data_IF_834164863815
#
_entry.id   IF_834164863815
#
_cell.length_a   1.000
_cell.length_b   1.000
_cell.length_c   1.000
_cell.angle_alpha   90.00
_cell.angle_beta   90.00
_cell.angle_gamma   90.00
#
_symmetry.space_group_name_H-M   'P 1'
#
loop_
_entity.id
_entity.type
_entity.pdbx_description
1 polymer ?
#
# COMPACT_ATOMS: atom_id res chain seq x y z
N UNK A 1 -6.11 14.32 -5.83
CA UNK A 1 -6.83 13.23 -5.13
C UNK A 1 -6.04 12.59 -3.96
N UNK A 2 -4.67 12.45 -3.39
CA UNK A 2 -3.84 12.45 -2.14
C UNK A 2 -4.68 13.23 -1.38
N UNK A 3 -4.18 14.40 -1.80
CA UNK A 3 -4.95 16.15 -0.91
C UNK A 3 -5.97 15.62 -0.23
N UNK A 4 -6.86 15.37 -0.50
CA UNK A 4 -8.31 14.89 -0.30
C UNK A 4 -7.88 13.60 1.07
N UNK A 5 -6.97 12.88 1.35
CA UNK A 5 -6.61 12.35 2.48
C UNK A 5 -5.38 12.98 3.40
N UNK A 6 -6.02 13.46 4.45
CA UNK A 6 -5.07 14.40 5.72
C UNK A 6 -4.19 13.24 6.42
N UNK A 7 -3.26 13.69 6.66
CA UNK A 7 -2.10 12.66 7.31
C UNK A 7 -1.32 11.72 6.09
N UNK A 8 -1.25 11.56 4.84
CA UNK A 8 -1.04 10.64 3.97
C UNK A 8 0.20 11.52 3.31
N UNK A 9 1.26 10.82 4.22
CA UNK A 9 2.88 11.66 3.72
C UNK A 9 2.84 11.19 2.18
N UNK A 10 2.87 9.83 1.95
CA UNK A 10 3.17 9.15 0.44
C UNK A 10 2.25 7.89 0.37
N UNK A 11 2.36 7.77 -1.14
CA UNK A 11 1.80 6.41 -1.44
C UNK A 11 2.47 5.92 -2.65
N UNK A 12 2.06 4.58 -3.08
CA UNK A 12 2.42 4.12 -3.82
C UNK A 12 1.54 3.09 -4.86
N UNK A 13 1.57 2.89 -6.28
CA UNK A 13 0.80 1.91 -6.63
C UNK A 13 1.49 0.76 -7.31
N UNK A 14 1.26 -0.28 -7.38
CA UNK A 14 2.19 -1.93 -7.78
C UNK A 14 1.51 -2.53 -8.60
N UNK A 15 1.65 -2.74 -9.84
CA UNK A 15 0.48 -3.08 -10.55
C UNK A 15 1.25 -4.43 -11.41
N UNK A 16 0.70 -5.44 -11.70
CA UNK A 16 1.27 -6.18 -12.46
C UNK A 16 0.66 -7.92 -11.70
N UNK A 17 1.44 -8.99 -11.77
CA UNK A 17 1.11 -10.30 -11.81
C UNK A 17 1.68 -10.96 -10.89
N UNK A 18 2.82 -10.44 -10.64
CA UNK A 18 4.03 -10.42 -9.47
C UNK A 18 4.09 -9.30 -9.19
N UNK A 19 4.58 -8.85 -7.46
CA UNK A 19 5.07 -7.80 -6.42
C UNK A 19 6.33 -7.23 -7.04
N UNK A 20 7.09 -8.55 -7.43
CA UNK A 20 8.61 -7.97 -7.37
C UNK A 20 8.72 -7.73 -8.70
N UNK A 21 7.95 -8.32 -10.04
CA UNK A 21 8.01 -7.44 -11.48
C UNK A 21 7.01 -6.47 -11.76
N UNK A 22 6.08 -5.60 -10.46
CA UNK A 22 5.14 -5.26 -10.34
C UNK A 22 5.90 -3.61 -10.86
N UNK A 23 4.91 -2.75 -11.87
CA UNK A 23 4.90 -1.69 -12.60
C UNK A 23 4.62 -0.68 -11.16
N UNK A 24 5.38 0.12 -11.17
CA UNK A 24 5.36 1.12 -9.59
C UNK A 24 5.59 2.59 -10.09
N UNK A 25 4.54 3.24 -9.87
CA UNK A 25 3.91 4.66 -9.37
C UNK A 25 4.02 5.20 -8.66
N UNK A 26 4.55 5.74 -7.91
CA UNK A 26 4.90 6.59 -6.60
C UNK A 26 4.61 8.38 -6.56
N UNK A 27 4.48 8.24 -5.47
CA UNK A 27 4.52 10.02 -4.98
C UNK A 27 5.53 10.70 -4.23
N UNK A 28 6.70 9.85 -4.42
CA UNK A 28 8.07 10.76 -3.35
C UNK A 28 8.68 9.74 -3.54
N UNK A 29 10.14 9.75 -3.36
CA UNK A 29 11.11 9.22 -3.28
C UNK A 29 10.82 8.44 -1.84
N UNK A 30 10.20 8.60 -0.62
CA UNK A 30 10.24 7.85 0.25
C UNK A 30 8.90 6.59 -0.18
N UNK A 31 8.19 6.69 -0.86
CA UNK A 31 7.18 5.89 -1.76
C UNK A 31 8.04 4.77 -2.29
N UNK A 32 9.08 4.84 -3.06
CA UNK A 32 9.58 4.28 -3.29
C UNK A 32 10.47 3.29 -2.67
N UNK A 33 10.99 4.10 -1.64
CA UNK A 33 12.04 3.38 -0.45
C UNK A 33 10.96 2.17 0.16
N UNK A 34 10.01 3.06 0.82
CA UNK A 34 9.15 1.65 1.13
C UNK A 34 8.97 0.36 0.26
N UNK A 35 8.25 0.62 -1.36
CA UNK A 35 8.51 -0.59 -1.75
C UNK A 35 9.65 -1.40 -1.84
N UNK A 36 10.62 -0.32 -2.24
CA UNK A 36 12.05 -1.30 -1.98
C UNK A 36 12.26 -2.31 -0.42
N UNK A 37 12.07 -1.69 0.41
CA UNK A 37 12.16 -2.47 2.18
C UNK A 37 11.41 -3.70 1.48
N UNK A 38 10.03 -3.37 1.22
CA UNK A 38 9.49 -4.90 1.37
C UNK A 38 9.27 -5.72 0.15
N UNK A 39 10.30 -5.58 -1.00
CA UNK A 39 10.85 -6.56 -1.90
C UNK A 39 12.26 -6.61 -0.94
N UNK A 40 12.59 -6.21 -0.73
CA UNK A 40 14.34 -6.55 0.23
C UNK A 40 14.19 -7.79 1.34
N UNK A 41 13.26 -7.27 1.74
CA UNK A 41 12.98 -8.74 3.19
C UNK A 41 12.11 -9.75 2.47
N UNK A 42 11.39 -9.68 1.29
CA UNK A 42 9.90 -10.61 0.98
C UNK A 42 8.83 -10.52 1.52
N UNK A 43 8.70 -9.38 2.69
CA UNK A 43 7.21 -9.62 3.29
C UNK A 43 7.29 -7.78 3.66
N UNK A 44 5.62 -7.99 3.56
CA UNK A 44 5.41 -6.52 4.08
C UNK A 44 3.52 -6.18 4.26
N UNK A 45 3.11 -5.14 4.47
CA UNK A 45 1.87 -4.99 4.04
C UNK A 45 1.21 -5.56 2.71
N UNK A 46 1.68 -4.35 1.82
CA UNK A 46 1.78 -4.78 0.51
C UNK A 46 2.17 -6.30 -0.36
N UNK A 47 2.96 -6.86 0.48
CA UNK A 47 3.00 -8.17 -0.07
C UNK A 47 1.74 -9.21 0.50
N UNK A 48 1.43 -8.85 1.40
CA UNK A 48 0.35 -9.48 2.34
C UNK A 48 -1.14 -9.27 1.61
N UNK A 49 -1.43 -7.90 1.41
CA UNK A 49 -2.57 -7.32 0.78
C UNK A 49 -2.47 -8.35 -0.71
N UNK A 50 -1.18 -8.16 -1.51
CA UNK A 50 -0.98 -8.76 -2.67
C UNK A 50 -1.72 -10.18 -2.83
N UNK A 51 -1.19 -11.14 -1.67
CA UNK A 51 -1.56 -12.49 -1.58
C UNK A 51 -2.54 -12.25 -1.21
N UNK A 52 -3.19 -11.83 -0.43
CA UNK A 52 -4.31 -12.12 0.50
C UNK A 52 -5.72 -11.55 0.37
N UNK A 53 -5.76 -10.94 -0.98
CA UNK A 53 -6.41 -9.59 -1.48
C UNK A 53 -6.99 -9.28 -0.32
N UNK A 54 -6.77 -8.83 0.78
CA UNK A 54 -7.14 -7.96 1.87
C UNK A 54 -6.68 -6.81 2.12
N UNK A 55 -7.19 -5.81 2.92
CA UNK A 55 -7.05 -4.73 3.15
C UNK A 55 -5.44 -5.21 4.48
N UNK A 56 -4.39 -5.00 4.23
CA UNK A 56 -3.40 -5.39 5.13
C UNK A 56 -2.69 -3.87 5.83
N UNK A 57 -2.67 -3.77 7.07
CA UNK A 57 -2.59 -2.11 7.71
C UNK A 57 -1.19 -2.42 8.83
N UNK A 58 -1.10 -1.65 9.21
CA UNK A 58 0.44 -1.79 10.55
C UNK A 58 -0.96 -0.73 11.61
N UNK A 59 -0.63 -1.44 12.33
CA UNK A 59 -1.32 -0.94 13.79
C UNK A 59 0.47 0.09 14.65
N UNK A 60 0.02 1.09 14.65
CA UNK A 60 1.07 1.92 15.42
C UNK A 60 1.82 1.57 17.22
N UNK A 61 0.83 0.76 17.89
CA UNK A 61 1.34 0.71 19.11
C UNK A 61 0.99 -0.72 19.40
N UNK A 62 0.56 -1.84 18.25
CA UNK A 62 0.57 -3.09 18.30
C UNK A 62 1.65 -3.92 18.59
N UNK A 63 1.71 -4.95 19.84
CA UNK A 63 3.12 -5.50 19.90
C UNK A 63 3.01 -6.57 19.14
N UNK A 64 1.73 -6.98 19.03
CA UNK A 64 1.70 -8.01 17.70
C UNK A 64 2.04 -7.37 16.48
N UNK A 65 2.99 -6.89 15.47
CA UNK A 65 3.03 -6.60 14.76
C UNK A 65 3.63 -7.69 13.89
N UNK A 66 3.35 -7.90 12.62
CA UNK A 66 3.23 -9.47 11.42
C UNK A 66 4.33 -8.84 10.74
N UNK A 67 5.13 -7.35 10.73
CA UNK A 67 6.24 -7.37 10.20
C UNK A 67 7.13 -6.51 11.27
N UNK A 68 7.88 -7.07 11.97
CA UNK A 68 8.98 -6.41 12.61
C UNK A 68 9.93 -5.60 11.83
N UNK A 69 10.43 -6.46 11.17
CA UNK A 69 11.79 -5.32 10.58
C UNK A 69 11.50 -4.61 9.47
N UNK A 70 10.08 -4.86 8.83
CA UNK A 70 9.36 -3.85 8.58
C UNK A 70 9.11 -2.47 8.73
N UNK A 71 8.72 -2.62 10.17
CA UNK A 71 8.41 -1.68 11.31
C UNK A 71 9.10 -1.17 11.26
N UNK A 72 10.43 -1.52 11.91
CA UNK A 72 11.65 -1.21 11.91
C UNK A 72 12.58 -0.19 10.91
N UNK A 73 12.36 -0.65 10.03
CA UNK A 73 12.64 0.41 9.00
C UNK A 73 11.90 1.51 8.76
N UNK A 74 10.68 1.16 8.33
CA UNK A 74 9.98 2.24 7.90
C UNK A 74 9.39 3.57 9.20
N UNK A 75 9.85 2.84 10.41
CA UNK A 75 9.60 4.55 11.43
C UNK A 75 10.73 5.03 11.41
N UNK A 76 12.52 4.06 10.85
CA UNK A 76 13.52 5.32 10.71
C UNK A 76 13.38 6.26 10.02
N UNK A 77 12.56 6.30 8.86
CA UNK A 77 11.35 7.29 8.05
C UNK A 77 10.67 8.12 8.00
N UNK A 78 10.21 8.01 9.57
CA UNK A 78 9.34 9.18 10.05
C UNK A 78 8.09 8.00 9.54
N UNK A 79 7.82 7.27 8.84
CA UNK A 79 6.80 6.58 8.56
C UNK A 79 6.14 5.46 9.52
N UNK A 80 5.32 6.00 10.44
CA UNK A 80 4.19 5.44 11.72
C UNK A 80 2.75 4.34 11.34
N UNK A 81 2.26 4.91 10.07
CA UNK A 81 1.24 3.95 9.49
C UNK A 81 1.38 3.55 8.22
N UNK A 82 0.70 2.45 7.83
CA UNK A 82 1.03 2.12 6.46
C UNK A 82 -0.69 1.53 6.62
N UNK A 83 -0.79 1.54 5.00
CA UNK A 83 -2.46 0.80 4.60
C UNK A 83 -1.98 0.57 3.41
N UNK A 84 -2.58 -1.09 3.25
CA UNK A 84 -2.39 -1.18 1.44
C UNK A 84 -3.38 -1.79 0.99
N UNK A 85 -3.96 -1.56 0.68
CA UNK A 85 -5.30 -1.59 -0.33
C UNK A 85 -4.85 -2.55 -1.83
N UNK A 86 -5.63 -3.68 -1.39
CA UNK A 86 -5.67 -4.84 -3.17
C UNK A 86 -6.30 -4.19 -3.85
N UNK A 87 -5.64 -4.20 -5.28
CA UNK A 87 -6.45 -3.49 -6.56
C UNK A 87 -7.09 -4.90 -7.23
N UNK A 88 -8.29 -4.92 -6.92
CA UNK A 88 -8.91 -6.36 -7.18
C UNK A 88 -9.60 -6.58 -8.49
N UNK A 89 -9.67 -7.74 -9.54
CA UNK A 89 -10.25 -7.15 -10.84
C UNK A 89 -9.93 -8.40 -11.13
N UNK A 90 -10.88 -8.71 -12.38
CA UNK A 90 -11.48 -9.96 -12.91
C UNK A 90 -11.12 -11.40 -12.10
N UNK A 91 -11.36 -11.44 -10.96
CA UNK A 91 -11.49 -12.34 -10.25
C UNK A 91 -9.99 -13.08 -9.59
N UNK A 92 -8.98 -11.97 -9.53
CA UNK A 92 -7.60 -11.67 -9.29
C UNK A 92 -7.53 -10.43 -9.19
N UNK A 93 -6.27 -10.57 -7.78
CA UNK A 93 -5.69 -9.18 -7.25
C UNK A 93 -4.54 -8.96 -8.26
N UNK A 94 -4.78 -7.56 -8.99
CA UNK A 94 -4.22 -6.71 -9.87
C UNK A 94 -3.03 -6.17 -9.11
N UNK A 95 -2.92 -5.32 -8.09
CA UNK A 95 -2.00 -5.10 -7.77
C UNK A 95 -2.17 -4.70 -6.33
N UNK A 96 -1.58 -3.23 -5.97
CA UNK A 96 -1.55 -2.48 -4.20
C UNK A 96 -1.37 -1.61 -4.57
N UNK A 97 -2.69 -0.66 -4.07
CA UNK A 97 -2.39 0.70 -3.53
C UNK A 97 -2.01 0.41 -2.05
N UNK A 98 -1.10 1.44 -1.77
CA UNK A 98 -0.19 1.27 -0.64
C UNK A 98 0.04 3.04 -0.14
N UNK A 99 -0.84 3.40 0.82
CA UNK A 99 -0.87 4.43 1.41
C UNK A 99 -0.19 4.51 2.91
N UNK A 100 1.20 5.66 2.90
CA UNK A 100 1.66 5.57 4.55
C UNK A 100 1.75 7.43 5.39
N UNK A 101 1.81 7.63 6.19
CA UNK A 101 1.39 8.20 7.34
C UNK A 101 2.41 8.51 8.22
N UNK A 102 2.81 9.73 8.46
CA UNK A 102 4.17 9.90 9.67
C UNK A 102 3.22 9.96 10.86
N UNK A 103 1.71 9.83 10.92
CA UNK A 103 0.89 9.82 12.26
C UNK A 103 0.95 8.29 13.12
N UNK A 104 1.48 8.13 14.33
CA UNK A 104 1.18 7.01 14.58
C UNK A 104 -0.09 6.58 15.33
N UNK A 105 -1.32 7.09 15.11
CA UNK A 105 -2.71 6.87 15.18
C UNK A 105 -3.32 5.94 13.91
N UNK A 106 -2.66 5.70 12.85
CA UNK A 106 -3.01 5.49 11.89
C UNK A 106 -4.05 6.22 10.86
N UNK A 107 -4.53 5.35 9.92
CA UNK A 107 -6.14 5.67 9.30
C UNK A 107 -7.16 5.51 9.81
N UNK A 108 -7.93 6.75 9.76
CA UNK A 108 -8.86 6.47 9.90
C UNK A 108 -10.16 5.99 9.42
N UNK A 109 -11.57 5.77 9.23
CA UNK A 109 -12.46 5.02 8.92
C UNK A 109 -12.48 6.34 7.26
N UNK A 110 -12.22 7.28 7.41
CA UNK A 110 -12.58 8.29 6.03
C UNK A 110 -11.24 7.95 5.22
N UNK A 111 -10.00 7.46 5.70
CA UNK A 111 -9.03 7.53 4.70
C UNK A 111 -9.13 6.63 3.87
N UNK A 112 -9.83 5.47 5.12
CA UNK A 112 -9.84 3.97 4.49
C UNK A 112 -10.60 3.62 3.31
N UNK A 113 -11.64 4.38 3.63
CA UNK A 113 -13.07 4.42 2.73
C UNK A 113 -12.50 5.11 1.21
N UNK A 114 -11.78 6.31 1.16
CA UNK A 114 -10.98 6.62 0.21
C UNK A 114 -10.35 6.00 -0.27
N UNK A 115 -9.26 5.30 0.40
CA UNK A 115 -8.38 4.38 -0.33
C UNK A 115 -8.61 3.12 -1.30
N UNK A 116 -9.86 2.81 -0.28
CA UNK A 116 -11.08 1.18 -1.03
C UNK A 116 -11.12 2.11 -2.65
N UNK A 117 -11.73 3.44 -2.75
CA UNK A 117 -12.26 3.87 -3.42
C UNK A 117 -11.43 3.76 -4.55
N UNK A 118 -10.00 4.46 -4.30
CA UNK A 118 -9.18 4.96 -5.49
C UNK A 118 -8.54 3.51 -6.12
N UNK A 119 -8.57 2.22 -4.75
CA UNK A 119 -8.24 1.10 -5.60
C UNK A 119 -9.05 0.17 -6.66
N UNK A 120 -10.27 0.50 -6.51
CA UNK A 120 -11.30 0.51 -7.29
C UNK A 120 -11.58 1.31 -8.43
N UNK A 121 -10.83 2.72 -8.62
CA UNK A 121 -10.24 3.30 -9.45
C UNK A 121 -9.64 2.61 -10.51
N UNK A 122 -8.53 2.52 -9.81
CA UNK A 122 -7.10 1.76 -10.52
C UNK A 122 -7.58 0.79 -10.87
N UNK A 123 -8.41 -0.16 -10.21
CA UNK A 123 -8.49 -1.31 -10.90
C UNK A 123 -9.56 -1.16 -12.39
N UNK A 124 -10.16 0.07 -12.61
CA UNK A 124 -11.30 0.01 -13.72
C UNK A 124 -10.23 0.68 -15.16
N UNK A 125 -8.75 0.64 -14.69
CA UNK A 125 -7.75 1.45 -15.19
C UNK A 125 -6.71 0.70 -15.95
N UNK A 126 -6.41 -0.06 -14.96
CA UNK A 126 -5.53 -1.24 -15.28
C UNK A 126 -6.46 -2.81 -16.09
N UNK A 127 -7.81 -2.74 -15.99
CA UNK A 127 -8.74 -3.86 -16.59
C UNK A 127 -8.77 -3.08 -18.42
N UNK A 128 -9.49 -1.71 -18.47
CA UNK A 128 -9.28 -0.76 -19.82
C UNK A 128 -7.40 -0.97 -20.26
N UNK A 129 -6.51 -1.01 -19.99
CA UNK A 129 -5.38 -1.24 -20.39
C UNK A 129 -5.20 -2.47 -20.63
N UNK A 130 -5.63 -3.37 -20.06
CA UNK A 130 -5.42 -5.10 -20.48
C UNK A 130 -5.88 -5.78 -21.70
N UNK A 131 -7.44 -4.77 -21.86
CA UNK A 131 -8.05 -4.99 -22.86
C UNK A 131 -7.48 -4.84 -24.33
N UNK A 132 -6.71 -3.74 -24.37
CA UNK A 132 -5.78 -2.96 -25.29
C UNK A 132 -4.68 -4.25 -26.09
#
# INVERSE_FOLDING_TARGET
MLEAMDGVACAFVCVGPEFESACVIATSADAVELHSIELGLGDGPSITAFRTARLARTMSRSHLDEWPDYTIARQKRGIYSVAAFPIAGDGRCLGVLSIASSDHYGFGAVELRLGRALAADVSLLVLANDSI
#
